data_IF_816795334413
#
_entry.id   IF_816795334413
#
_cell.length_a   1.000
_cell.length_b   1.000
_cell.length_c   1.000
_cell.angle_alpha   90.00
_cell.angle_beta   90.00
_cell.angle_gamma   90.00
#
_symmetry.space_group_name_H-M   'P 1'
#
loop_
_entity.id
_entity.type
_entity.pdbx_description
1 polymer ?
#
# COMPACT_ATOMS: atom_id res chain seq x y z
N UNK A 1 -5.73 -24.62 0.47
CA UNK A 1 -4.15 -25.56 0.77
C UNK A 1 -4.64 -27.06 0.10
N UNK A 2 -3.59 -27.76 0.38
CA UNK A 2 -4.12 -29.10 0.27
C UNK A 2 -4.55 -30.10 1.45
N UNK A 3 -5.14 -31.22 1.04
CA UNK A 3 -5.54 -31.96 2.36
C UNK A 3 -4.22 -32.44 2.74
N UNK A 4 -2.97 -32.65 2.53
CA UNK A 4 -2.02 -33.33 2.93
C UNK A 4 -1.84 -32.31 4.17
N UNK A 5 -1.75 -31.17 3.58
CA UNK A 5 -0.84 -29.72 4.18
C UNK A 5 -1.66 -29.25 5.09
N UNK A 6 -3.15 -29.65 5.23
CA UNK A 6 -4.22 -29.37 6.17
C UNK A 6 -4.19 -30.71 7.70
N UNK A 7 -3.62 -31.86 7.17
CA UNK A 7 -2.89 -32.77 8.14
C UNK A 7 -2.07 -32.75 8.53
N UNK A 8 -0.96 -31.92 8.03
CA UNK A 8 0.76 -31.49 8.82
C UNK A 8 0.43 -30.32 9.98
N UNK A 9 -0.89 -29.31 9.42
CA UNK A 9 -1.25 -28.42 10.42
C UNK A 9 -1.86 -29.10 11.58
N UNK A 10 -2.88 -29.46 11.58
CA UNK A 10 -3.46 -30.13 12.32
C UNK A 10 -2.86 -31.36 13.72
N UNK A 11 -1.50 -31.87 12.92
CA UNK A 11 -0.84 -32.17 14.01
C UNK A 11 -0.23 -31.29 14.35
N UNK A 12 0.13 -30.11 14.16
CA UNK A 12 1.12 -28.96 15.11
C UNK A 12 0.09 -28.52 15.57
N UNK A 13 -1.07 -27.94 15.47
CA UNK A 13 -2.17 -27.25 15.77
C UNK A 13 -3.35 -28.37 16.11
N UNK A 14 -3.21 -28.89 16.82
CA UNK A 14 -4.85 -29.63 17.30
C UNK A 14 -6.15 -28.80 17.28
N UNK A 15 -5.74 -27.41 17.74
CA UNK A 15 -7.11 -26.42 18.02
C UNK A 15 -8.49 -25.96 16.28
N UNK A 16 -7.29 -26.45 15.26
CA UNK A 16 -7.50 -25.62 14.33
C UNK A 16 -8.92 -26.56 13.90
N UNK A 17 -9.94 -25.94 13.72
CA UNK A 17 -11.01 -26.39 13.37
C UNK A 17 -11.66 -26.30 12.10
N UNK A 18 -12.17 -27.58 11.39
CA UNK A 18 -12.52 -27.34 9.90
C UNK A 18 -13.97 -26.63 9.41
N UNK A 19 -13.99 -25.91 8.92
CA UNK A 19 -15.41 -25.01 8.65
C UNK A 19 -15.86 -26.08 7.14
N UNK A 20 -17.05 -26.46 7.13
CA UNK A 20 -17.78 -27.35 6.23
C UNK A 20 -18.82 -26.27 5.77
N UNK A 21 -18.94 -25.99 4.36
CA UNK A 21 -19.48 -25.79 3.16
C UNK A 21 -21.32 -26.06 3.02
N UNK A 22 -22.11 -25.46 3.14
CA UNK A 22 -23.41 -26.03 2.90
C UNK A 22 -23.46 -26.53 1.70
N UNK A 23 -22.62 -25.85 0.36
CA UNK A 23 -22.81 -25.61 -0.92
C UNK A 23 -21.47 -25.88 -1.19
N UNK A 24 -20.85 -26.50 -2.07
CA UNK A 24 -19.90 -26.90 -2.49
C UNK A 24 -18.99 -25.47 -3.43
N UNK A 25 -17.93 -25.00 -3.60
CA UNK A 25 -17.58 -23.97 -4.25
C UNK A 25 -16.51 -25.08 -5.46
N UNK A 26 -17.36 -24.91 -6.80
CA UNK A 26 -16.53 -25.02 -8.22
C UNK A 26 -15.02 -24.53 -8.21
N UNK A 27 -14.41 -25.36 -7.95
CA UNK A 27 -12.34 -24.70 -8.17
C UNK A 27 -11.95 -25.34 -9.44
N UNK A 28 -11.93 -24.60 -10.49
CA UNK A 28 -11.34 -24.66 -11.79
C UNK A 28 -9.45 -24.90 -11.69
N UNK A 29 -9.02 -25.89 -11.67
CA UNK A 29 -7.74 -26.38 -11.70
C UNK A 29 -7.34 -26.49 -13.21
N UNK A 30 -5.76 -26.64 -13.36
CA UNK A 30 -5.06 -27.32 -14.46
C UNK A 30 -5.50 -28.47 -14.61
N UNK A 31 -5.46 -29.31 -14.02
CA UNK A 31 -6.01 -31.08 -13.68
C UNK A 31 -7.33 -31.21 -14.01
N UNK A 32 -8.31 -30.21 -14.08
CA UNK A 32 -10.35 -30.27 -13.97
C UNK A 32 -10.38 -29.53 -12.86
N UNK A 33 -11.82 -29.56 -13.05
CA UNK A 33 -12.83 -28.76 -12.09
C UNK A 33 -13.07 -30.15 -11.01
N UNK A 34 -12.28 -29.13 -9.55
CA UNK A 34 -12.73 -30.20 -8.18
C UNK A 34 -14.17 -29.03 -7.18
N UNK A 35 -14.56 -29.68 -7.08
CA UNK A 35 -15.41 -29.21 -5.94
C UNK A 35 -14.61 -29.07 -4.51
N UNK A 36 -14.97 -28.48 -3.76
CA UNK A 36 -14.35 -28.08 -2.38
C UNK A 36 -15.69 -27.57 -1.30
N UNK A 37 -15.91 -28.99 -0.53
CA UNK A 37 -16.98 -28.42 0.56
C UNK A 37 -16.39 -27.86 1.64
N UNK A 38 -15.01 -27.96 1.94
CA UNK A 38 -14.19 -27.88 3.72
C UNK A 38 -13.19 -26.55 3.41
N UNK A 39 -13.25 -25.99 4.10
CA UNK A 39 -12.14 -25.05 4.95
C UNK A 39 -11.50 -24.90 6.23
N UNK A 40 -10.46 -24.05 6.56
CA UNK A 40 -9.97 -23.78 7.90
C UNK A 40 -10.01 -22.33 7.76
N UNK A 41 -9.85 -21.48 9.07
CA UNK A 41 -9.64 -20.37 9.19
C UNK A 41 -8.56 -20.52 10.10
N UNK A 42 -7.36 -19.75 8.90
CA UNK A 42 -5.96 -19.38 9.92
C UNK A 42 -5.11 -18.09 9.49
N UNK A 43 -4.56 -18.09 10.58
CA UNK A 43 -3.49 -16.41 10.37
C UNK A 43 -2.56 -16.98 9.80
N UNK A 44 -1.96 -16.60 8.72
CA UNK A 44 -1.21 -16.06 7.34
C UNK A 44 -0.34 -15.61 7.64
N UNK A 45 1.14 -15.78 7.81
CA UNK A 45 2.44 -15.25 7.79
C UNK A 45 3.30 -14.90 6.50
N UNK A 46 3.80 -14.27 5.67
CA UNK A 46 4.66 -14.57 4.87
C UNK A 46 5.67 -14.06 5.26
N UNK A 47 6.92 -14.61 4.66
CA UNK A 47 8.58 -14.59 4.65
C UNK A 47 8.51 -13.65 3.41
N UNK A 48 9.44 -12.34 3.65
CA UNK A 48 9.23 -11.73 2.45
C UNK A 48 10.58 -11.35 2.45
N UNK A 49 11.69 -10.50 1.54
CA UNK A 49 12.65 -9.77 1.32
C UNK A 49 12.57 -8.95 2.59
N UNK A 50 11.79 -8.31 2.57
CA UNK A 50 11.62 -6.92 3.82
C UNK A 50 11.10 -7.41 4.95
N UNK A 51 11.20 -8.99 5.22
CA UNK A 51 10.44 -9.01 6.43
C UNK A 51 9.38 -9.69 6.67
N UNK A 52 8.92 -10.67 7.59
CA UNK A 52 7.60 -11.26 7.89
C UNK A 52 6.30 -10.37 7.85
N UNK A 53 5.07 -10.21 6.72
CA UNK A 53 4.10 -10.09 6.55
C UNK A 53 2.41 -10.59 6.99
N UNK A 54 2.44 -10.88 8.28
CA UNK A 54 1.01 -10.95 8.77
C UNK A 54 -0.22 -10.29 8.28
N UNK A 55 -1.19 -11.10 7.75
CA UNK A 55 -2.44 -10.61 7.73
C UNK A 55 -3.61 -10.78 9.01
N UNK A 56 -3.91 -9.17 9.08
CA UNK A 56 -4.36 -8.90 10.48
C UNK A 56 -5.59 -10.00 11.22
N UNK A 57 -6.39 -10.47 10.05
CA UNK A 57 -7.59 -11.37 10.45
C UNK A 57 -7.13 -12.16 9.67
N UNK A 58 -7.87 -13.50 10.38
CA UNK A 58 -7.92 -15.10 10.11
C UNK A 58 -8.15 -14.90 8.38
N UNK A 59 -7.94 -16.11 8.02
CA UNK A 59 -7.82 -16.35 6.50
C UNK A 59 -8.55 -17.17 6.30
N UNK A 60 -9.79 -17.55 5.52
CA UNK A 60 -10.86 -18.68 5.26
C UNK A 60 -9.67 -19.19 4.08
N UNK A 61 -9.46 -20.52 4.25
CA UNK A 61 -8.52 -21.25 3.00
C UNK A 61 -9.43 -22.81 3.35
N UNK A 62 -9.19 -22.42 1.85
CA UNK A 62 -9.92 -24.00 1.06
C UNK A 62 -9.28 -24.72 1.22
N UNK A 63 -9.69 -26.06 1.43
CA UNK A 63 -9.15 -27.04 1.03
C UNK A 63 -9.49 -28.43 0.10
N UNK A 64 -8.02 -28.42 -0.78
CA UNK A 64 -8.54 -28.70 -1.84
C UNK A 64 -7.71 -30.18 -1.40
N UNK A 65 -8.87 -31.24 -2.38
CA UNK A 65 -8.40 -32.84 -2.96
C UNK A 65 -6.67 -32.77 -3.29
N UNK A 66 -6.23 -33.72 -2.65
CA UNK A 66 -4.83 -33.72 -3.10
C UNK A 66 -3.42 -33.62 -2.65
N UNK A 67 -2.60 -34.04 -2.87
CA UNK A 67 -1.29 -33.50 -2.49
C UNK A 67 0.07 -32.92 -2.38
N UNK A 68 -0.59 -31.65 -2.89
CA UNK A 68 0.38 -29.87 -3.42
C UNK A 68 0.96 -29.90 -1.89
N UNK A 69 1.94 -29.27 -2.26
CA UNK A 69 3.01 -29.15 -0.97
C UNK A 69 2.79 -27.94 -0.81
N UNK A 70 2.55 -26.90 -1.91
CA UNK A 70 2.52 -25.91 -1.60
C UNK A 70 0.70 -24.83 -1.45
N UNK A 71 0.84 -23.58 -0.88
CA UNK A 71 -0.16 -22.91 -0.59
C UNK A 71 -0.37 -22.00 -1.74
N UNK A 72 -1.39 -21.81 -2.49
CA UNK A 72 -1.82 -20.65 -3.20
C UNK A 72 -2.81 -19.54 -2.33
N UNK A 73 -2.57 -18.40 -2.78
CA UNK A 73 -3.10 -16.91 -2.09
C UNK A 73 -3.60 -16.48 -3.25
N UNK A 74 -5.16 -16.48 -2.72
CA UNK A 74 -5.98 -15.91 -4.04
C UNK A 74 -5.44 -14.43 -3.94
N UNK A 75 -6.28 -14.02 -5.47
CA UNK A 75 -5.84 -12.47 -5.60
C UNK A 75 -6.84 -11.67 -4.99
N UNK A 76 -7.78 -11.99 -4.47
CA UNK A 76 -8.51 -10.82 -3.59
C UNK A 76 -7.32 -10.68 -1.95
N UNK A 77 -6.43 -11.74 -1.67
CA UNK A 77 -5.51 -11.69 -0.40
C UNK A 77 -4.50 -10.75 -0.88
N UNK A 78 -4.14 -11.23 -1.82
CA UNK A 78 -2.42 -10.58 -2.87
C UNK A 78 -3.00 -8.81 -2.51
N UNK A 79 -4.18 -8.54 -3.28
CA UNK A 79 -4.99 -7.56 -3.16
C UNK A 79 -4.93 -6.54 -1.88
N UNK A 80 -5.53 -7.72 -1.23
CA UNK A 80 -5.57 -7.07 0.48
C UNK A 80 -3.90 -6.45 1.02
N UNK A 81 -3.09 -6.91 0.09
CA UNK A 81 -1.43 -6.98 0.46
C UNK A 81 -1.00 -5.88 -0.13
N UNK A 82 -1.53 -5.46 -1.23
CA UNK A 82 -1.04 -4.10 -2.02
C UNK A 82 -0.30 -4.46 -3.19
N UNK A 83 -0.75 -5.76 -3.28
CA UNK A 83 -0.29 -6.47 -4.68
C UNK A 83 -1.22 -6.68 -5.99
N UNK A 84 -0.79 -5.84 -6.95
CA UNK A 84 -1.76 -6.30 -8.10
C UNK A 84 -1.37 -6.61 -9.27
N UNK A 85 -1.52 -7.81 -9.75
CA UNK A 85 -0.79 -8.81 -10.00
C UNK A 85 -1.05 -8.31 -11.92
N UNK A 86 -2.51 -7.95 -12.08
CA UNK A 86 -2.62 -7.59 -13.48
C UNK A 86 -2.06 -6.12 -14.14
N UNK A 87 -2.02 -5.22 -13.06
CA UNK A 87 -1.39 -3.78 -13.24
C UNK A 87 0.43 -3.95 -12.96
N UNK A 88 0.78 -5.26 -12.60
CA UNK A 88 2.22 -5.26 -12.38
C UNK A 88 2.68 -5.73 -13.65
N UNK A 89 1.60 -6.65 -14.16
CA UNK A 89 2.28 -7.28 -15.57
C UNK A 89 1.48 -6.08 -16.88
N UNK A 90 0.93 -5.48 -16.76
CA UNK A 90 0.76 -4.20 -18.00
C UNK A 90 1.77 -3.65 -17.91
N UNK A 91 2.48 -3.05 -16.50
CA UNK A 91 3.85 -2.46 -16.34
C UNK A 91 4.80 -3.57 -17.13
N UNK A 92 4.77 -4.22 -17.02
CA UNK A 92 5.89 -5.25 -17.65
C UNK A 92 5.55 -5.44 -19.69
N UNK A 93 4.60 -5.69 -19.67
CA UNK A 93 4.45 -5.74 -21.35
C UNK A 93 4.72 -4.37 -21.87
N UNK A 94 4.46 -3.32 -21.38
CA UNK A 94 4.71 -1.91 -21.88
C UNK A 94 5.98 -1.79 -22.19
N UNK A 95 6.98 -2.12 -21.36
CA UNK A 95 8.56 -1.98 -21.45
C UNK A 95 8.95 -1.86 -22.90
N UNK A 96 8.56 -2.00 -24.40
CA UNK A 96 8.99 -2.46 -25.49
C UNK A 96 8.73 -1.33 -26.40
N UNK A 97 8.17 0.18 -26.10
CA UNK A 97 7.77 1.14 -27.23
C UNK A 97 8.77 2.58 -27.38
N UNK A 98 9.46 2.43 -28.71
CA UNK A 98 10.16 3.69 -28.20
C UNK A 98 10.09 5.16 -27.94
N UNK A 99 10.57 6.26 -27.67
CA UNK A 99 10.22 7.53 -26.76
C UNK A 99 10.77 8.31 -27.84
N UNK A 100 9.83 9.46 -28.16
CA UNK A 100 9.78 10.73 -28.54
C UNK A 100 10.65 11.66 -27.15
N UNK A 101 11.40 12.73 -27.37
CA UNK A 101 12.44 13.70 -26.76
C UNK A 101 11.42 14.71 -26.07
N UNK A 102 11.36 14.73 -24.62
CA UNK A 102 10.84 15.86 -24.33
C UNK A 102 11.89 17.06 -23.76
N UNK A 103 11.63 18.45 -23.88
CA UNK A 103 12.16 19.88 -23.78
C UNK A 103 11.76 20.07 -22.52
N UNK A 104 12.56 20.03 -21.69
CA UNK A 104 12.15 20.56 -20.09
C UNK A 104 12.60 21.97 -20.32
N UNK A 105 11.37 22.47 -19.63
CA UNK A 105 11.36 23.90 -19.14
C UNK A 105 11.40 24.19 -17.73
N UNK A 106 11.80 25.44 -17.12
CA UNK A 106 12.31 26.11 -16.00
C UNK A 106 11.21 25.98 -14.78
N UNK A 107 11.49 25.36 -13.96
CA UNK A 107 10.40 25.03 -12.38
C UNK A 107 9.83 26.23 -12.22
N UNK A 108 8.54 26.41 -11.97
CA UNK A 108 7.97 27.50 -11.29
C UNK A 108 7.75 27.73 -10.25
N UNK A 109 8.51 28.69 -9.21
CA UNK A 109 7.93 28.34 -8.05
C UNK A 109 7.02 29.10 -7.24
N UNK A 110 6.11 28.35 -7.20
CA UNK A 110 4.38 28.81 -7.20
C UNK A 110 4.29 28.81 -5.46
N UNK A 111 3.57 29.90 -5.47
CA UNK A 111 2.67 30.85 -4.17
C UNK A 111 2.36 29.67 -3.04
N UNK A 112 2.37 29.78 -2.10
CA UNK A 112 1.50 29.03 -0.65
C UNK A 112 0.17 28.96 -0.81
N UNK A 113 -0.40 27.64 -0.28
CA UNK A 113 -2.03 27.48 -0.70
C UNK A 113 -3.12 28.29 0.56
N UNK A 114 -4.29 29.02 -0.26
CA UNK A 114 -5.33 29.78 0.27
C UNK A 114 -6.04 28.86 1.30
N UNK A 115 -5.75 27.68 1.92
CA UNK A 115 -6.52 26.76 1.92
C UNK A 115 -6.46 26.60 4.03
N UNK A 116 -6.30 27.43 4.29
CA UNK A 116 -5.87 27.50 6.10
C UNK A 116 -7.32 27.44 6.53
N UNK A 117 -8.57 28.51 5.85
CA UNK A 117 -9.80 27.90 6.69
C UNK A 117 -10.60 26.73 6.68
N UNK A 118 -10.84 25.48 5.66
CA UNK A 118 -10.79 24.28 5.79
C UNK A 118 -10.42 24.03 6.87
N UNK A 119 -9.17 24.04 6.65
CA UNK A 119 -8.42 23.07 7.95
C UNK A 119 -8.48 23.29 9.21
N UNK A 120 -8.87 24.39 9.19
CA UNK A 120 -9.48 24.98 10.83
C UNK A 120 -10.57 24.57 11.67
N UNK A 121 -11.33 24.35 10.11
CA UNK A 121 -12.76 23.51 10.56
C UNK A 121 -12.91 22.05 10.74
N UNK A 122 -11.99 21.37 9.69
CA UNK A 122 -11.38 19.87 9.82
C UNK A 122 -10.57 19.85 11.37
N UNK A 123 -9.91 20.48 11.87
CA UNK A 123 -9.24 20.14 13.04
C UNK A 123 -10.12 20.60 14.29
N UNK A 124 -11.42 21.81 14.53
CA UNK A 124 -12.50 21.47 15.08
C UNK A 124 -13.32 20.36 15.13
N UNK A 125 -13.45 20.38 13.93
CA UNK A 125 -14.64 18.73 13.83
C UNK A 125 -14.04 17.70 14.83
N UNK A 126 -12.64 17.40 14.76
CA UNK A 126 -11.61 16.28 15.18
C UNK A 126 -11.82 16.68 16.74
N UNK A 127 -11.78 17.60 17.26
CA UNK A 127 -11.02 17.32 18.20
C UNK A 127 -13.27 17.26 19.29
N UNK A 128 -14.01 17.87 18.48
CA UNK A 128 -15.11 17.51 18.98
C UNK A 128 -15.73 15.69 19.50
N UNK A 129 -15.11 15.11 17.76
CA UNK A 129 -15.20 14.09 17.49
C UNK A 129 -14.31 13.29 18.91
N UNK A 130 -13.11 13.42 19.05
CA UNK A 130 -12.63 12.77 20.50
C UNK A 130 -13.16 13.08 21.71
N UNK A 131 -13.99 14.46 21.66
CA UNK A 131 -14.50 14.66 22.90
C UNK A 131 -15.83 13.64 23.58
N UNK A 132 -16.30 13.52 22.29
CA UNK A 132 -17.35 12.17 21.90
C UNK A 132 -17.11 10.51 22.06
N UNK A 133 -15.97 10.30 21.62
CA UNK A 133 -15.14 9.31 21.97
C UNK A 133 -14.16 8.81 23.13
N UNK A 134 -14.46 9.77 24.31
CA UNK A 134 -14.55 9.48 25.69
C UNK A 134 -12.99 10.14 25.92
N UNK A 135 -12.28 11.43 25.01
CA UNK A 135 -11.34 12.24 25.71
C UNK A 135 -11.87 13.15 27.00
N UNK A 136 -10.93 12.99 28.07
CA UNK A 136 -11.24 13.66 29.29
C UNK A 136 -11.72 15.00 28.89
N UNK A 137 -12.83 15.84 29.31
CA UNK A 137 -13.50 16.84 28.80
C UNK A 137 -12.57 18.15 29.31
N UNK A 138 -11.84 17.96 30.40
CA UNK A 138 -10.90 18.94 31.28
C UNK A 138 -9.74 18.99 30.15
N UNK A 139 -9.50 18.68 29.43
CA UNK A 139 -8.13 18.62 28.40
C UNK A 139 -8.76 19.44 27.01
N UNK A 140 -10.31 18.99 26.58
CA UNK A 140 -10.60 19.20 25.27
C UNK A 140 -9.94 20.79 24.87
N UNK A 141 -10.00 21.99 25.27
CA UNK A 141 -9.84 23.50 25.73
C UNK A 141 -7.87 23.23 24.94
N UNK A 142 -7.13 22.30 25.80
CA UNK A 142 -5.76 22.13 25.67
C UNK A 142 -5.79 21.07 24.56
N UNK A 143 -6.50 20.95 23.90
CA UNK A 143 -6.03 19.56 22.75
C UNK A 143 -6.59 20.64 21.56
N UNK A 144 -7.67 21.55 21.94
CA UNK A 144 -7.63 22.30 20.97
C UNK A 144 -6.82 23.79 20.50
N UNK A 145 -5.90 24.05 21.48
CA UNK A 145 -4.80 24.54 21.56
C UNK A 145 -3.41 24.34 21.35
N UNK A 146 -3.27 23.23 21.07
CA UNK A 146 -1.99 22.25 20.50
C UNK A 146 -2.17 22.06 19.15
N UNK A 147 -3.37 21.47 18.77
CA UNK A 147 -3.63 21.37 17.38
C UNK A 147 -3.91 22.69 16.33
N UNK A 148 -4.18 23.37 16.88
CA UNK A 148 -3.96 25.33 15.88
C UNK A 148 -2.56 25.42 16.09
N UNK A 149 -1.98 25.39 17.08
CA UNK A 149 -0.72 26.32 17.55
C UNK A 149 0.72 25.77 16.46
N UNK A 150 0.56 24.81 15.85
CA UNK A 150 1.95 24.06 15.04
C UNK A 150 0.82 24.06 13.86
N UNK A 151 1.49 24.62 12.44
CA UNK A 151 1.24 24.55 11.61
C UNK A 151 1.25 22.82 10.90
N UNK A 152 1.04 21.90 11.53
CA UNK A 152 1.84 20.89 11.72
C UNK A 152 0.69 19.93 10.97
N UNK A 153 -0.72 20.40 10.66
CA UNK A 153 -1.73 19.77 10.31
C UNK A 153 -1.82 19.90 8.60
N UNK A 154 -1.80 19.17 7.64
CA UNK A 154 -2.58 19.67 6.39
C UNK A 154 -3.44 18.45 5.99
N UNK A 155 -4.74 19.23 5.53
CA UNK A 155 -5.66 18.92 4.59
C UNK A 155 -5.26 17.99 3.29
N UNK A 156 -4.50 18.33 2.01
CA UNK A 156 -3.88 18.71 1.44
C UNK A 156 -2.17 18.88 1.32
N UNK A 157 -1.28 17.72 0.63
CA UNK A 157 -0.07 17.54 0.57
C UNK A 157 0.55 18.73 -0.54
N UNK A 158 0.87 20.13 -0.25
CA UNK A 158 1.01 20.99 -1.18
C UNK A 158 2.29 21.54 -0.87
N UNK A 159 2.80 22.63 -1.99
CA UNK A 159 3.58 23.00 -2.14
C UNK A 159 4.23 24.20 -0.13
N UNK A 160 4.84 23.51 0.44
CA UNK A 160 5.41 23.97 1.72
C UNK A 160 6.39 25.60 1.38
N UNK A 161 6.18 26.43 1.89
CA UNK A 161 6.90 27.39 1.81
C UNK A 161 8.53 27.06 2.15
N UNK A 162 9.49 27.48 1.49
CA UNK A 162 11.32 27.00 1.58
C UNK A 162 11.33 26.93 3.40
N UNK A 163 12.11 25.80 3.59
CA UNK A 163 12.53 25.94 5.38
C UNK A 163 13.31 27.55 5.60
N UNK A 164 13.54 28.40 6.85
CA UNK A 164 13.90 29.21 6.89
C UNK A 164 15.46 28.74 7.39
N UNK A 165 16.30 28.05 6.03
CA UNK A 165 17.53 27.51 5.83
C UNK A 165 18.18 28.55 4.91
N UNK A 166 19.21 28.98 4.35
CA UNK A 166 19.96 29.35 3.09
C UNK A 166 20.01 28.26 2.29
N UNK A 167 19.71 28.33 1.06
CA UNK A 167 20.16 28.01 0.32
C UNK A 167 21.51 26.88 0.11
N UNK A 168 21.27 25.54 0.22
CA UNK A 168 22.43 24.40 0.20
C UNK A 168 23.59 24.99 -1.02
N UNK A 169 24.53 25.00 -0.70
CA UNK A 169 25.18 25.21 -1.23
C UNK A 169 26.32 23.98 -2.13
N UNK A 170 26.30 23.15 -3.20
CA UNK A 170 27.11 22.55 -3.24
C UNK A 170 27.89 22.05 -4.01
N UNK A 171 29.31 21.81 -3.47
CA UNK A 171 30.76 22.02 -4.09
C UNK A 171 31.24 20.53 -4.77
N UNK A 172 31.36 20.60 -6.01
CA UNK A 172 31.94 19.46 -6.39
C UNK A 172 33.40 19.21 -5.93
N UNK A 173 33.90 17.72 -6.16
CA UNK A 173 35.11 17.58 -6.02
C UNK A 173 35.80 18.45 -6.98
N UNK A 174 37.32 18.33 -6.50
CA UNK A 174 38.33 19.06 -7.85
C UNK A 174 38.29 17.86 -8.67
N UNK A 175 37.89 18.58 -10.21
CA UNK A 175 38.23 17.54 -11.50
C UNK A 175 37.38 17.18 -11.83
N UNK A 176 35.46 17.25 -11.20
CA UNK A 176 34.63 16.89 -11.60
C UNK A 176 34.43 17.50 -12.85
N UNK A 177 34.42 16.61 -13.69
CA UNK A 177 33.47 16.69 -14.96
C UNK A 177 31.90 16.46 -15.41
N UNK A 178 31.08 17.83 -15.52
CA UNK A 178 29.61 17.52 -16.09
C UNK A 178 29.94 16.70 -16.94
N UNK A 179 28.55 15.37 -16.54
CA UNK A 179 27.97 14.24 -17.27
C UNK A 179 26.73 14.37 -17.30
N UNK A 180 25.95 14.11 -18.55
CA UNK A 180 24.68 14.17 -18.87
C UNK A 180 24.27 12.47 -19.23
N UNK A 181 23.65 12.06 -18.27
CA UNK A 181 23.31 10.80 -18.31
C UNK A 181 21.90 10.38 -19.65
N UNK A 182 21.93 9.67 -20.42
CA UNK A 182 20.79 9.59 -20.96
C UNK A 182 19.38 9.57 -19.97
N UNK A 183 18.23 9.77 -20.48
CA UNK A 183 16.88 9.69 -19.44
C UNK A 183 16.57 7.84 -19.02
N UNK A 184 16.48 7.76 -17.58
CA UNK A 184 15.42 6.69 -17.65
C UNK A 184 14.27 6.16 -19.14
N UNK A 185 14.23 5.24 -19.04
CA UNK A 185 13.53 4.68 -19.79
C UNK A 185 11.92 4.06 -19.24
N UNK A 186 11.02 4.91 -18.91
CA UNK A 186 9.74 4.80 -18.46
C UNK A 186 8.30 4.07 -19.31
N UNK A 187 8.02 2.85 -18.38
CA UNK A 187 7.16 2.46 -19.44
C UNK A 187 6.07 3.24 -19.28
N UNK A 188 5.38 3.14 -20.51
CA UNK A 188 3.85 4.02 -21.02
C UNK A 188 2.92 4.56 -20.13
N UNK A 189 2.53 3.39 -19.03
CA UNK A 189 1.60 4.03 -17.93
C UNK A 189 2.59 4.30 -16.71
N UNK A 190 3.59 4.71 -16.54
CA UNK A 190 4.29 5.28 -15.90
C UNK A 190 4.60 7.28 -16.44
N UNK A 191 5.25 7.16 -17.87
CA UNK A 191 5.06 8.22 -18.30
C UNK A 191 3.89 9.42 -18.06
N UNK A 192 2.60 9.06 -18.05
CA UNK A 192 0.97 10.04 -17.61
C UNK A 192 1.32 9.76 -16.41
N UNK A 193 1.76 9.33 -15.56
CA UNK A 193 1.75 9.50 -13.82
C UNK A 193 3.02 10.96 -13.31
N UNK A 194 4.16 10.68 -14.13
CA UNK A 194 5.01 11.97 -14.09
C UNK A 194 3.98 13.28 -13.83
N UNK A 195 4.39 14.31 -13.27
CA UNK A 195 3.99 15.60 -13.15
C UNK A 195 4.61 16.35 -14.64
N UNK A 196 3.72 16.94 -15.22
CA UNK A 196 3.87 17.23 -16.66
C UNK A 196 4.01 19.11 -16.27
N UNK A 197 5.65 19.31 -15.86
CA UNK A 197 5.91 20.50 -15.78
C UNK A 197 5.69 21.89 -16.72
#
# INVERSE_FOLDING_TARGET
MSEKTFMRLKEKCPFVECVEFEEPIPCTTVGGDVEVNRAVNVHVTLRTAAGPMSIGSPVQCVIVPGELEEFIIGMEVLASLGIDVDRDLEVVASQGQPDEPDEFGEPDIGSAPELIVELEKLIRELVTRAGQKGFPKEYLDELSRIAFRFGLSREKLGKDPPARAPPTKIRLKQDAKPYKCKARKYPPEVRGLQPQT
#
